data_IF_063167022491
#
_entry.id   IF_063167022491
#
_cell.length_a   1.000
_cell.length_b   1.000
_cell.length_c   1.000
_cell.angle_alpha   90.00
_cell.angle_beta   90.00
_cell.angle_gamma   90.00
#
_symmetry.space_group_name_H-M   'P 1'
#
loop_
_entity.id
_entity.type
_entity.pdbx_description
1 polymer ?
#
# COMPACT_ATOMS: atom_id res chain seq x y z
N UNK A 1 17.93 6.97 -7.85
CA UNK A 1 16.84 6.04 -8.53
C UNK A 1 15.99 6.52 -8.64
N UNK A 2 15.34 6.35 -10.27
CA UNK A 2 14.35 6.97 -10.63
C UNK A 2 13.51 5.67 -10.90
N UNK A 3 12.07 5.57 -10.82
CA UNK A 3 11.29 4.46 -11.17
C UNK A 3 11.25 4.14 -12.62
N UNK A 4 11.22 5.32 -13.66
CA UNK A 4 11.68 4.95 -14.84
C UNK A 4 13.20 3.83 -15.34
N UNK A 5 13.81 3.34 -14.51
CA UNK A 5 15.06 3.26 -14.49
C UNK A 5 14.82 1.20 -14.02
N UNK A 6 14.43 1.37 -12.85
CA UNK A 6 13.60 0.13 -12.15
C UNK A 6 12.72 -0.89 -13.33
N UNK A 7 11.74 0.22 -14.11
CA UNK A 7 11.01 -0.44 -14.96
C UNK A 7 12.03 -1.07 -15.97
N UNK A 8 12.41 -0.26 -16.51
CA UNK A 8 13.54 -0.87 -17.75
C UNK A 8 14.68 -2.22 -17.18
N UNK A 9 14.81 -2.05 -16.37
CA UNK A 9 15.44 -3.11 -15.71
C UNK A 9 14.80 -4.28 -15.55
N UNK A 10 13.59 -4.34 -15.29
CA UNK A 10 12.44 -5.50 -15.04
C UNK A 10 12.01 -5.76 -16.22
N UNK A 11 11.36 -4.47 -17.62
CA UNK A 11 11.31 -5.11 -18.91
C UNK A 11 12.02 -5.94 -19.88
N UNK A 12 13.72 -5.83 -19.31
CA UNK A 12 14.88 -6.28 -19.81
C UNK A 12 14.96 -7.68 -19.19
N UNK A 13 14.38 -7.92 -17.76
CA UNK A 13 14.57 -9.13 -17.04
C UNK A 13 13.21 -10.27 -17.73
N UNK A 14 12.18 -9.29 -17.71
CA UNK A 14 10.84 -10.18 -18.67
C UNK A 14 11.54 -10.49 -19.82
N UNK A 15 11.97 -9.54 -20.84
CA UNK A 15 12.59 -10.29 -22.04
C UNK A 15 13.53 -11.10 -22.19
N UNK A 16 14.03 -11.31 -21.24
CA UNK A 16 15.59 -11.74 -20.90
C UNK A 16 14.81 -13.59 -20.91
N UNK A 17 13.65 -13.97 -19.86
CA UNK A 17 13.16 -15.34 -19.22
C UNK A 17 11.53 -15.50 -19.96
N UNK A 18 11.87 -16.52 -20.72
CA UNK A 18 10.33 -16.49 -21.93
C UNK A 18 9.26 -17.08 -20.60
N UNK A 19 9.68 -17.86 -19.39
CA UNK A 19 8.85 -18.26 -18.88
C UNK A 19 9.14 -18.08 -17.86
N UNK A 20 8.87 -16.53 -16.94
CA UNK A 20 8.87 -15.63 -15.72
C UNK A 20 7.80 -16.12 -14.81
N UNK A 21 8.03 -16.81 -13.29
CA UNK A 21 6.74 -17.13 -12.53
C UNK A 21 7.47 -15.82 -11.81
N UNK A 22 8.86 -15.18 -11.15
CA UNK A 22 8.78 -14.34 -10.25
C UNK A 22 10.13 -13.56 -10.85
N UNK A 23 10.43 -12.36 -10.51
CA UNK A 23 11.36 -11.57 -10.70
C UNK A 23 12.01 -10.52 -9.42
N UNK A 24 12.88 -10.49 -8.93
CA UNK A 24 13.13 -8.94 -7.83
C UNK A 24 14.29 -8.37 -8.54
N UNK A 25 14.08 -7.20 -8.52
CA UNK A 25 15.34 -5.92 -8.59
C UNK A 25 15.60 -5.13 -7.85
N UNK A 26 16.60 -4.61 -7.84
CA UNK A 26 17.19 -3.53 -7.29
C UNK A 26 18.37 -2.59 -7.80
N UNK A 27 18.49 -1.41 -7.11
CA UNK A 27 19.76 -0.92 -7.00
C UNK A 27 20.54 -0.43 -6.11
N UNK A 28 22.11 -0.19 -5.93
CA UNK A 28 22.48 -0.22 -5.20
C UNK A 28 22.31 1.19 -4.12
N UNK A 29 22.26 2.35 -5.64
CA UNK A 29 21.52 3.29 -4.36
C UNK A 29 19.97 3.19 -3.49
N UNK A 30 19.33 2.50 -4.24
CA UNK A 30 17.89 2.36 -3.82
C UNK A 30 18.16 1.71 -2.40
N UNK A 31 19.24 0.64 -2.69
CA UNK A 31 19.11 0.32 -1.04
C UNK A 31 19.83 1.28 -0.07
N UNK A 32 21.17 1.93 -0.58
CA UNK A 32 21.43 3.06 0.11
C UNK A 32 20.32 3.59 0.40
N UNK A 33 19.32 4.13 -0.10
CA UNK A 33 18.35 5.16 0.55
C UNK A 33 17.44 4.27 1.10
N UNK A 34 17.00 2.88 0.88
CA UNK A 34 16.32 1.86 1.75
C UNK A 34 17.02 2.20 3.47
N UNK A 35 18.04 2.22 3.24
CA UNK A 35 18.91 2.28 4.88
C UNK A 35 18.45 3.65 5.57
N UNK A 36 18.11 4.71 4.99
CA UNK A 36 17.89 6.33 4.75
C UNK A 36 16.52 6.21 5.52
N UNK A 37 15.67 5.96 5.02
CA UNK A 37 14.21 5.69 4.57
C UNK A 37 12.75 4.94 5.02
N UNK A 38 13.68 3.70 5.30
CA UNK A 38 13.10 2.42 4.57
C UNK A 38 12.30 2.02 5.71
N UNK A 39 12.14 2.42 7.33
CA UNK A 39 11.52 2.63 8.28
C UNK A 39 10.21 1.92 7.93
N UNK A 40 9.56 2.65 7.47
CA UNK A 40 8.12 2.05 6.76
C UNK A 40 8.46 2.17 5.51
N UNK A 41 7.45 1.05 4.93
CA UNK A 41 7.12 1.08 3.69
C UNK A 41 5.77 0.99 3.02
N UNK A 42 5.78 1.18 1.96
CA UNK A 42 4.30 0.80 1.11
C UNK A 42 4.72 -0.09 0.02
N UNK A 43 3.77 -1.13 -0.02
CA UNK A 43 3.67 -2.38 -0.66
C UNK A 43 2.31 -2.70 -1.21
N UNK A 44 2.27 -2.38 -2.55
CA UNK A 44 0.88 -2.86 -2.93
C UNK A 44 1.10 -3.20 -4.37
N UNK A 45 0.34 -4.39 -4.60
CA UNK A 45 0.30 -4.93 -5.95
C UNK A 45 -0.84 -4.29 -6.48
N UNK A 46 -0.02 -4.17 -8.32
CA UNK A 46 -0.51 -3.91 -9.08
C UNK A 46 -1.02 -4.90 -10.43
N UNK A 47 -2.22 -5.40 -10.24
CA UNK A 47 -2.14 -6.80 -11.73
C UNK A 47 -3.13 -6.09 -13.18
N UNK A 48 -2.06 -6.38 -13.69
CA UNK A 48 -2.72 -6.32 -15.33
C UNK A 48 -1.67 -4.58 -15.83
N UNK A 49 -0.50 -4.82 -15.54
CA UNK A 49 0.04 -3.42 -15.96
C UNK A 49 1.31 -3.74 -16.53
N UNK A 50 1.44 -4.93 -17.33
CA UNK A 50 2.34 -5.54 -18.24
C UNK A 50 1.75 -6.46 -18.97
N UNK A 51 2.45 -6.93 -20.56
CA UNK A 51 2.20 -7.63 -21.15
C UNK A 51 2.18 -9.13 -21.01
N UNK A 52 2.79 -9.66 -19.79
CA UNK A 52 3.00 -10.79 -19.18
C UNK A 52 2.00 -11.57 -17.85
N UNK A 53 1.21 -10.64 -17.57
CA UNK A 53 0.19 -10.49 -16.92
C UNK A 53 0.73 -10.76 -15.43
N UNK A 54 1.60 -10.42 -14.98
CA UNK A 54 2.59 -10.56 -13.66
C UNK A 54 2.19 -8.96 -12.88
N UNK A 55 2.29 -9.37 -11.77
CA UNK A 55 1.55 -8.52 -10.64
C UNK A 55 3.03 -8.11 -10.12
N UNK A 56 2.99 -6.41 -10.23
CA UNK A 56 3.99 -6.03 -10.08
C UNK A 56 3.80 -4.92 -8.59
N UNK A 57 4.68 -4.92 -8.16
CA UNK A 57 4.97 -4.98 -6.88
C UNK A 57 5.92 -4.19 -6.33
N UNK A 58 5.99 -2.66 -6.17
CA UNK A 58 6.75 -1.73 -5.97
C UNK A 58 7.35 -1.46 -3.94
N UNK A 59 8.73 -1.70 -3.78
CA UNK A 59 8.73 -1.44 -2.32
C UNK A 59 9.06 -0.36 -2.33
N UNK A 60 8.05 0.88 -1.85
CA UNK A 60 8.39 2.31 -1.75
C UNK A 60 8.41 2.49 0.20
N UNK A 61 9.42 3.88 -0.28
CA UNK A 61 8.67 4.70 1.16
C UNK A 61 8.78 6.56 0.78
N UNK A 62 9.28 6.89 1.70
CA UNK A 62 9.17 8.85 1.77
C UNK A 62 10.54 8.87 1.88
N UNK A 63 10.95 10.17 1.36
CA UNK A 63 12.18 10.83 1.79
C UNK A 63 11.71 11.98 2.66
N UNK A 64 12.61 12.66 3.44
CA UNK A 64 12.37 13.83 4.53
C UNK A 64 11.42 14.78 3.84
N UNK A 65 11.30 14.88 2.16
CA UNK A 65 10.22 15.82 1.92
C UNK A 65 9.24 15.57 1.47
N UNK A 66 8.66 14.03 2.13
CA UNK A 66 7.08 13.27 1.79
C UNK A 66 7.66 12.75 0.06
N UNK A 67 8.48 12.97 -0.34
CA UNK A 67 8.20 12.46 -1.86
C UNK A 67 8.35 10.83 -1.73
N UNK A 68 7.76 10.18 -2.56
CA UNK A 68 8.31 8.45 -2.77
C UNK A 68 9.45 8.18 -3.24
N UNK A 69 9.96 7.07 -2.71
CA UNK A 69 11.36 6.79 -3.13
C UNK A 69 11.37 4.85 -3.14
N UNK A 70 11.67 5.10 -4.25
CA UNK A 70 11.55 2.99 -4.57
C UNK A 70 12.23 2.34 -4.08
N UNK A 71 12.70 1.36 -3.12
CA UNK A 71 13.79 0.60 -3.15
C UNK A 71 13.64 -0.56 -3.74
N UNK A 72 13.10 -0.74 -3.88
CA UNK A 72 13.02 -2.30 -5.12
C UNK A 72 11.40 -2.77 -5.57
N UNK A 73 11.56 -3.27 -6.69
CA UNK A 73 10.70 -4.13 -7.46
C UNK A 73 10.32 -5.94 -7.35
N UNK A 74 9.23 -5.89 -6.93
CA UNK A 74 9.04 -7.56 -7.44
C UNK A 74 7.81 -7.63 -8.74
N UNK A 75 8.13 -8.82 -9.12
CA UNK A 75 6.72 -9.65 -10.48
C UNK A 75 6.48 -10.63 -9.66
N UNK A 76 5.79 -10.86 -9.45
CA UNK A 76 4.69 -12.42 -9.30
C UNK A 76 3.81 -12.91 -10.23
N UNK A 77 4.01 -13.89 -10.45
CA UNK A 77 2.70 -14.73 -11.36
C UNK A 77 1.37 -14.62 -10.69
N UNK A 78 0.97 -14.44 -9.39
CA UNK A 78 -0.39 -15.07 -8.85
C UNK A 78 0.07 -14.21 -6.94
N UNK A 79 -1.04 -14.18 -6.52
CA UNK A 79 -1.10 -13.94 -5.24
C UNK A 79 -0.98 -14.92 -3.90
N UNK A 80 -0.37 -15.91 -4.15
CA UNK A 80 -0.75 -17.12 -3.63
C UNK A 80 0.19 -16.57 -2.33
N UNK A 81 0.49 -17.41 -1.23
CA UNK A 81 1.20 -17.17 -0.05
C UNK A 81 2.84 -17.22 -0.37
N UNK A 82 2.79 -17.98 -0.89
CA UNK A 82 4.06 -18.97 -1.72
C UNK A 82 5.10 -17.47 -2.36
N UNK A 83 4.57 -17.10 -3.37
CA UNK A 83 5.23 -16.11 -4.25
C UNK A 83 5.63 -14.72 -3.93
N UNK A 84 4.51 -14.25 -2.33
CA UNK A 84 4.91 -13.17 -1.61
C UNK A 84 6.12 -13.57 -0.06
N UNK A 85 6.11 -15.00 0.10
CA UNK A 85 7.07 -15.45 0.98
C UNK A 85 8.28 -15.37 0.28
N UNK A 86 8.70 -16.06 -1.35
CA UNK A 86 9.60 -15.83 -1.90
C UNK A 86 10.18 -14.02 -2.00
N UNK A 87 9.13 -13.87 -2.38
CA UNK A 87 9.37 -11.96 -2.19
C UNK A 87 10.17 -11.13 -1.39
N UNK A 88 9.55 -10.89 -0.22
CA UNK A 88 10.08 -10.90 0.95
C UNK A 88 11.03 -11.16 1.36
N UNK A 89 11.58 -12.40 1.43
CA UNK A 89 12.62 -13.45 1.61
C UNK A 89 14.09 -12.57 0.71
N UNK A 90 13.63 -12.55 -0.75
CA UNK A 90 14.87 -11.89 -1.33
C UNK A 90 14.84 -10.18 -1.04
N UNK A 91 13.53 -9.65 -0.58
CA UNK A 91 13.51 -8.26 -0.28
C UNK A 91 14.31 -7.92 1.07
N UNK A 92 14.45 -8.97 2.33
CA UNK A 92 15.38 -8.67 2.98
C UNK A 92 16.78 -9.37 3.01
N UNK A 93 17.02 -10.30 2.08
CA UNK A 93 18.35 -10.67 2.25
C UNK A 93 18.79 -9.46 1.14
N UNK A 94 18.02 -8.84 0.66
CA UNK A 94 19.29 -7.80 -0.15
C UNK A 94 19.29 -6.49 0.35
N UNK A 95 18.10 -5.97 1.11
CA UNK A 95 18.56 -4.75 2.09
C UNK A 95 19.11 -5.38 3.31
N UNK A 96 19.19 -6.55 3.83
CA UNK A 96 19.81 -6.38 5.49
C UNK A 96 19.15 -6.53 6.50
N UNK A 97 17.70 -5.65 6.70
CA UNK A 97 16.98 -5.25 7.10
C UNK A 97 15.61 -5.40 7.35
N UNK A 98 14.68 -5.98 8.09
CA UNK A 98 13.45 -5.75 7.76
C UNK A 98 12.61 -4.59 7.89
N UNK A 99 11.77 -3.97 7.62
CA UNK A 99 11.03 -2.43 8.10
C UNK A 99 10.67 -2.58 9.07
N UNK A 100 10.79 -1.69 9.56
CA UNK A 100 9.38 -1.43 10.77
C UNK A 100 8.35 -1.43 10.99
N UNK A 101 7.89 -0.61 9.42
CA UNK A 101 6.54 -0.83 9.20
C UNK A 101 5.79 -1.13 7.58
N UNK A 102 5.02 -2.24 7.25
CA UNK A 102 4.88 -2.09 6.37
C UNK A 102 3.21 -1.79 6.19
N UNK A 103 3.09 -0.88 5.25
CA UNK A 103 1.54 -0.28 4.79
C UNK A 103 1.19 -0.77 3.70
N UNK A 104 0.33 -1.99 3.78
CA UNK A 104 -0.32 -2.90 2.54
C UNK A 104 -1.74 -2.96 2.34
N UNK A 105 -2.02 -3.63 1.42
CA UNK A 105 -4.02 -4.03 1.06
C UNK A 105 -4.05 -4.91 2.32
N UNK A 106 -5.54 -5.45 1.61
CA UNK A 106 -6.10 -6.19 2.55
C UNK A 106 -6.15 -7.89 2.31
N UNK A 107 -4.67 -8.03 1.64
CA UNK A 107 -4.65 -9.50 1.19
C UNK A 107 -4.29 -10.19 1.98
N UNK A 108 -4.77 -11.69 1.94
CA UNK A 108 -4.39 -12.69 2.82
C UNK A 108 -3.21 -13.27 2.39
N UNK A 109 -2.67 -13.50 1.33
CA UNK A 109 -1.83 -14.32 1.13
C UNK A 109 -0.82 -13.39 1.67
N UNK A 110 -0.59 -12.19 1.75
CA UNK A 110 0.37 -11.09 1.60
C UNK A 110 0.48 -11.04 3.57
N UNK A 111 -0.62 -11.08 4.15
CA UNK A 111 -0.60 -10.80 5.61
C UNK A 111 -0.14 -12.47 5.88
N UNK A 112 -0.24 -13.84 5.50
CA UNK A 112 0.80 -14.64 5.76
C UNK A 112 2.22 -14.73 5.67
N UNK A 113 2.60 -14.49 4.61
CA UNK A 113 3.93 -13.84 3.81
C UNK A 113 4.64 -12.84 4.49
N UNK A 114 4.19 -12.07 4.92
CA UNK A 114 4.40 -11.17 6.00
C UNK A 114 4.78 -11.62 7.56
N UNK A 115 3.84 -12.25 8.00
CA UNK A 115 3.89 -13.07 9.49
C UNK A 115 5.04 -13.61 9.52
N UNK A 116 5.30 -14.48 8.19
CA UNK A 116 6.26 -15.63 8.10
C UNK A 116 7.16 -14.80 7.77
N UNK A 117 8.29 -14.02 7.63
CA UNK A 117 9.59 -13.13 7.28
C UNK A 117 9.49 -12.01 7.66
N UNK A 118 8.82 -10.98 7.70
CA UNK A 118 8.85 -10.32 8.05
C UNK A 118 8.45 -10.07 9.67
N UNK A 119 9.43 -11.11 10.53
CA UNK A 119 8.66 -11.19 11.86
C UNK A 119 9.25 -9.27 12.73
N UNK A 120 8.30 -9.24 13.61
CA UNK A 120 8.45 -7.68 14.28
C UNK A 120 8.05 -6.70 13.49
N UNK A 121 7.64 -6.62 12.36
CA UNK A 121 7.12 -5.85 11.06
C UNK A 121 5.95 -5.33 11.46
N UNK A 122 5.72 -4.18 12.22
CA UNK A 122 4.20 -3.34 12.39
C UNK A 122 3.29 -3.58 11.26
N UNK A 123 2.17 -4.08 10.77
CA UNK A 123 1.61 -4.39 9.50
C UNK A 123 0.20 -2.69 9.62
N UNK A 124 0.12 -2.23 8.87
CA UNK A 124 -0.71 -1.04 8.75
C UNK A 124 -1.55 -0.97 7.00
N UNK A 125 -3.09 -1.16 7.27
CA UNK A 125 -3.72 -1.34 6.10
C UNK A 125 -3.44 0.05 5.41
N UNK A 126 -3.51 0.20 4.02
CA UNK A 126 -3.78 1.03 3.15
C UNK A 126 -4.75 1.70 3.37
N UNK A 127 -5.06 3.13 3.56
CA UNK A 127 -6.44 4.18 3.91
C UNK A 127 -6.89 4.40 2.66
N UNK A 128 -5.82 4.39 1.44
CA UNK A 128 -6.89 4.57 -0.11
C UNK A 128 -7.92 3.29 0.07
N UNK A 129 -6.99 2.55 -0.13
CA UNK A 129 -8.30 0.95 -0.12
C UNK A 129 -9.13 0.97 0.76
N UNK A 130 -9.07 1.21 1.68
CA UNK A 130 -10.34 1.00 2.47
C UNK A 130 -10.97 2.12 2.42
N UNK A 131 -10.82 3.88 2.41
CA UNK A 131 -12.04 5.04 1.43
C UNK A 131 -11.95 4.65 0.62
N UNK A 132 -11.79 3.65 -0.77
CA UNK A 132 -12.16 3.61 -1.98
C UNK A 132 -13.26 3.00 -1.84
N UNK A 133 -13.53 1.41 -1.12
CA UNK A 133 -14.57 0.70 -0.71
C UNK A 133 -15.02 0.98 0.27
N UNK A 134 -15.38 2.17 1.38
CA UNK A 134 -15.97 2.87 2.22
C UNK A 134 -16.86 3.66 1.55
N UNK A 135 -16.46 4.33 0.22
CA UNK A 135 -17.36 5.33 -0.46
C UNK A 135 -18.44 4.03 -1.61
N UNK A 136 -18.25 2.87 -1.47
CA UNK A 136 -19.09 1.89 -2.11
C UNK A 136 -19.98 1.20 -1.10
N UNK A 137 -19.93 1.45 0.44
CA UNK A 137 -20.22 0.81 1.52
C UNK A 137 -21.53 1.74 2.15
N UNK A 138 -20.98 3.16 2.37
CA UNK A 138 -21.91 4.28 2.69
C UNK A 138 -22.98 4.48 1.80
N UNK A 139 -24.53 4.76 2.33
CA UNK A 139 -24.99 4.91 1.45
C UNK A 139 -25.25 6.14 0.62
N UNK A 140 -25.84 6.45 -0.13
CA UNK A 140 -25.88 7.63 -1.02
C UNK A 140 -26.30 8.65 -0.70
N UNK A 141 -27.26 8.68 0.54
CA UNK A 141 -27.90 10.23 1.29
C UNK A 141 -26.37 10.82 2.00
N UNK A 142 -25.79 9.85 2.86
CA UNK A 142 -24.87 10.28 3.45
C UNK A 142 -23.68 10.53 2.84
N UNK A 143 -23.51 9.96 1.65
CA UNK A 143 -22.18 10.74 0.83
C UNK A 143 -22.26 12.06 0.63
N UNK A 144 -23.61 12.67 0.59
CA UNK A 144 -24.18 14.28 -0.07
C UNK A 144 -24.21 14.94 1.32
N UNK A 145 -24.16 14.68 2.72
CA UNK A 145 -24.31 15.20 3.81
C UNK A 145 -23.02 15.27 4.06
N UNK A 146 -22.81 16.89 4.03
CA UNK A 146 -21.28 17.60 4.73
C UNK A 146 -21.03 17.10 5.96
N UNK A 147 -22.01 17.44 6.77
CA UNK A 147 -21.36 17.13 8.11
C UNK A 147 -21.52 15.67 8.63
N UNK A 148 -21.99 14.74 8.16
CA UNK A 148 -21.61 13.12 8.25
C UNK A 148 -20.14 13.35 7.72
N UNK A 149 -19.79 14.09 6.28
CA UNK A 149 -18.15 14.01 5.63
C UNK A 149 -17.26 14.74 6.65
N UNK A 150 -17.27 15.37 7.60
CA UNK A 150 -16.98 16.35 7.93
C UNK A 150 -16.39 15.67 9.52
N UNK A 151 -17.65 14.66 9.91
CA UNK A 151 -17.40 14.25 11.38
C UNK A 151 -16.77 12.98 11.20
N UNK A 152 -17.15 12.08 9.99
CA UNK A 152 -16.36 10.95 9.58
C UNK A 152 -15.06 11.40 9.37
N UNK A 153 -14.46 11.88 8.60
CA UNK A 153 -13.13 12.61 8.67
C UNK A 153 -12.74 12.83 9.69
N UNK A 154 -12.77 13.61 10.69
CA UNK A 154 -12.19 14.02 11.65
C UNK A 154 -12.06 12.73 12.65
N UNK A 155 -13.23 11.57 12.44
CA UNK A 155 -12.88 10.23 13.45
C UNK A 155 -11.80 9.76 12.61
N UNK A 156 -11.49 9.32 11.83
CA UNK A 156 -10.68 8.52 10.88
C UNK A 156 -9.08 9.69 10.65
N UNK A 157 -9.23 10.85 10.10
CA UNK A 157 -7.72 11.04 9.94
C UNK A 157 -6.92 12.09 10.77
N UNK A 158 -7.46 12.14 11.74
CA UNK A 158 -7.18 12.30 13.05
C UNK A 158 -6.26 11.83 13.65
N UNK A 159 -4.54 12.22 13.53
CA UNK A 159 -3.31 11.88 14.21
C UNK A 159 -2.81 12.34 15.80
N UNK A 160 -3.81 12.87 15.97
CA UNK A 160 -3.77 13.90 17.22
C UNK A 160 -5.03 12.85 17.99
N UNK A 161 -6.01 12.16 17.68
CA UNK A 161 -6.74 10.97 18.53
C UNK A 161 -5.94 10.03 19.00
N UNK A 162 -6.22 9.89 20.88
CA UNK A 162 -6.19 8.91 21.19
C UNK A 162 -6.89 7.82 20.88
N UNK A 163 -6.60 6.06 20.93
CA UNK A 163 -7.41 5.48 21.16
C UNK A 163 -9.00 5.65 21.28
N UNK A 164 -8.74 6.34 22.37
CA UNK A 164 -10.18 6.21 23.52
C UNK A 164 -11.16 7.03 22.79
N UNK A 165 -10.14 8.40 22.16
CA UNK A 165 -11.26 9.15 21.64
C UNK A 165 -11.43 8.86 19.90
N UNK A 166 -10.84 7.95 19.69
CA UNK A 166 -11.12 7.46 17.84
C UNK A 166 -12.45 6.67 18.73
N UNK A 167 -12.83 5.36 19.92
CA UNK A 167 -13.54 4.27 19.98
C UNK A 167 -14.99 5.85 20.72
N UNK A 168 -14.71 6.53 21.16
CA UNK A 168 -16.24 7.69 21.34
C UNK A 168 -16.82 8.39 20.21
N UNK A 169 -15.83 8.60 19.47
CA UNK A 169 -16.17 9.41 18.15
C UNK A 169 -16.89 8.38 17.01
N UNK A 170 -15.96 7.40 17.21
CA UNK A 170 -16.51 6.24 15.81
C UNK A 170 -17.86 5.87 16.30
N UNK A 171 -18.26 5.32 17.72
CA UNK A 171 -19.38 5.12 18.17
C UNK A 171 -20.80 6.50 17.68
N UNK A 172 -20.48 7.68 18.77
CA UNK A 172 -20.96 8.42 18.07
C UNK A 172 -21.79 8.57 16.65
N UNK A 173 -20.33 8.71 15.94
CA UNK A 173 -21.28 8.60 14.58
C UNK A 173 -21.45 7.33 14.01
N UNK A 174 -21.86 6.36 14.59
CA UNK A 174 -22.09 5.11 14.31
C UNK A 174 -23.52 4.94 14.66
N UNK A 175 -23.89 5.37 15.50
CA UNK A 175 -25.46 5.44 16.49
C UNK A 175 -26.08 6.80 15.46
N UNK A 176 -25.30 8.02 15.03
CA UNK A 176 -25.75 9.16 14.68
C UNK A 176 -26.49 8.92 13.66
N UNK A 177 -25.66 8.05 12.65
CA UNK A 177 -25.96 7.57 11.06
C UNK A 177 -26.61 6.51 11.41
N UNK A 178 -26.70 5.55 11.87
CA UNK A 178 -28.15 4.50 11.91
C UNK A 178 -27.00 3.61 11.17
N UNK A 179 -25.61 3.90 11.40
CA UNK A 179 -25.10 2.54 11.05
C UNK A 179 -24.55 0.88 11.54
N UNK A 180 -24.93 1.14 12.78
CA UNK A 180 -24.68 -0.14 13.63
C UNK A 180 -25.02 -1.54 12.80
N UNK A 181 -26.36 -1.80 12.22
CA UNK A 181 -26.29 -3.05 11.38
C UNK A 181 -25.52 -3.31 9.94
N UNK A 182 -24.75 -2.26 10.09
CA UNK A 182 -23.84 -2.28 8.70
C UNK A 182 -22.67 -3.08 8.88
N UNK A 183 -22.94 -4.56 8.69
CA UNK A 183 -21.47 -5.72 8.51
C UNK A 183 -20.52 -5.08 8.32
N UNK A 184 -20.02 -4.32 7.08
CA UNK A 184 -18.46 -4.10 6.80
C UNK A 184 -18.31 -2.90 7.79
N UNK A 185 -18.97 -1.77 8.68
CA UNK A 185 -18.60 -0.70 9.83
C UNK A 185 -18.22 -1.99 10.84
N UNK A 186 -18.80 -2.60 11.38
CA UNK A 186 -18.35 -3.61 12.24
C UNK A 186 -17.63 -4.19 12.05
N UNK A 187 -17.19 -5.12 10.63
CA UNK A 187 -16.04 -5.14 10.85
C UNK A 187 -14.86 -4.20 10.06
N UNK A 188 -14.82 -2.75 9.93
CA UNK A 188 -13.65 -2.34 9.67
C UNK A 188 -13.56 -1.97 11.17
N UNK A 189 -14.37 -1.69 12.23
CA UNK A 189 -14.05 -1.14 13.53
C UNK A 189 -13.43 -2.67 14.25
N UNK A 190 -13.79 -3.94 14.06
CA UNK A 190 -12.86 -4.89 14.87
C UNK A 190 -11.61 -4.65 14.19
N UNK A 191 -10.71 -4.51 13.16
CA UNK A 191 -9.96 -4.06 12.23
C UNK A 191 -8.97 -2.66 12.97
N UNK A 192 -9.68 -1.77 13.30
CA UNK A 192 -8.69 -0.24 13.82
C UNK A 192 -7.34 -0.70 14.43
N UNK A 193 -6.93 -1.17 14.79
CA UNK A 193 -5.76 -1.50 15.14
C UNK A 193 -4.68 -1.52 13.93
N UNK A 194 -5.05 -1.78 12.54
CA UNK A 194 -4.24 -2.33 11.50
C UNK A 194 -4.81 -0.64 10.97
N UNK A 195 -5.56 0.33 11.09
CA UNK A 195 -5.71 1.34 9.99
C UNK A 195 -6.23 2.46 10.38
N UNK A 196 -6.56 2.59 11.55
CA UNK A 196 -6.79 3.73 12.27
C UNK A 196 -5.53 4.56 12.86
N UNK A 197 -5.28 5.82 12.56
CA UNK A 197 -4.09 6.70 12.80
C UNK A 197 -3.62 6.45 14.32
N UNK A 198 -4.77 6.70 15.52
CA UNK A 198 -4.94 7.11 16.46
C UNK A 198 -3.95 5.87 17.53
N UNK A 199 -4.27 4.61 16.20
CA UNK A 199 -3.18 3.07 17.25
C UNK A 199 -2.27 3.76 16.34
N UNK A 200 -1.65 4.02 15.87
CA UNK A 200 -0.27 4.08 15.71
C UNK A 200 0.39 5.08 16.30
N UNK A 201 0.31 5.72 17.31
CA UNK A 201 1.13 7.11 17.71
C UNK A 201 2.96 6.79 17.98
N UNK A 202 3.17 5.28 18.05
CA UNK A 202 4.36 4.85 18.37
C UNK A 202 5.46 5.00 17.26
N UNK A 203 4.50 5.55 16.02
CA UNK A 203 5.29 5.58 14.76
C UNK A 203 5.06 6.38 13.93
N UNK A 204 5.98 7.75 14.02
CA UNK A 204 5.86 9.17 13.15
C UNK A 204 5.30 8.93 12.05
N UNK A 205 4.04 8.36 11.38
CA UNK A 205 3.76 8.14 9.93
C UNK A 205 3.86 9.06 8.98
N UNK A 206 3.74 10.52 9.97
CA UNK A 206 4.05 11.66 9.19
C UNK A 206 3.44 12.08 7.79
N UNK A 207 3.87 12.07 6.58
CA UNK A 207 3.08 12.00 5.54
C UNK A 207 2.47 10.95 4.61
N UNK A 208 2.84 9.55 5.65
CA UNK A 208 1.92 8.68 5.12
C UNK A 208 0.98 8.00 6.02
N UNK A 209 0.68 8.89 6.58
CA UNK A 209 -1.01 8.96 7.28
C UNK A 209 -1.73 8.96 5.79
N UNK A 210 -2.21 9.63 4.70
CA UNK A 210 -3.12 9.92 3.85
C UNK A 210 -2.29 9.08 2.46
N UNK A 211 -1.24 7.78 3.15
CA UNK A 211 -0.76 6.66 1.93
C UNK A 211 -2.24 6.98 1.18
N UNK A 212 -1.59 7.56 -0.03
CA UNK A 212 -2.57 7.52 -1.33
C UNK A 212 -1.92 7.01 -2.01
N UNK A 213 -2.11 5.15 -2.53
CA UNK A 213 -1.62 4.58 -3.75
C UNK A 213 -2.39 5.09 -4.43
N UNK A 214 -3.42 6.49 -4.94
CA UNK A 214 -3.67 6.86 -6.18
C UNK A 214 -2.31 7.86 -7.02
N UNK A 215 -1.61 8.34 -6.00
CA UNK A 215 -0.29 8.81 -6.04
C UNK A 215 0.75 8.22 -7.20
N UNK A 216 1.20 6.55 -6.10
CA UNK A 216 1.92 5.67 -6.49
C UNK A 216 1.44 5.09 -7.40
N UNK A 217 -0.18 4.70 -7.74
CA UNK A 217 -0.61 3.82 -8.19
C UNK A 217 -0.74 4.98 -10.33
N UNK A 218 -1.21 6.10 -10.11
CA UNK A 218 -0.86 6.93 -11.06
C UNK A 218 0.14 7.23 -11.75
N UNK A 219 1.06 7.61 -10.68
CA UNK A 219 2.46 7.50 -10.91
C UNK A 219 2.75 6.00 -12.16
N UNK A 220 2.61 4.75 -11.54
CA UNK A 220 2.44 3.36 -12.22
C UNK A 220 1.66 3.44 -13.05
N UNK A 221 0.47 3.02 -13.33
CA UNK A 221 -0.26 3.06 -14.27
C UNK A 221 0.29 3.93 -15.83
N UNK A 222 0.59 5.23 -15.51
CA UNK A 222 1.18 6.31 -16.50
C UNK A 222 2.03 5.40 -17.33
N UNK A 223 3.10 5.23 -16.50
CA UNK A 223 4.38 4.21 -17.15
C UNK A 223 4.15 2.77 -17.15
N UNK A 224 3.05 2.27 -17.24
CA UNK A 224 2.98 0.82 -17.63
C UNK A 224 1.73 0.31 -18.76
N UNK A 225 1.45 1.29 -19.04
CA UNK A 225 0.56 1.09 -20.76
C UNK A 225 1.43 0.93 -21.39
N UNK A 226 1.20 -0.42 -21.86
CA UNK A 226 2.01 -0.68 -23.64
C UNK A 226 2.19 0.96 -24.31
N UNK A 227 3.28 1.15 -24.24
CA UNK A 227 3.65 2.04 -25.76
C UNK A 227 2.89 1.78 -27.26
N UNK A 228 1.94 2.18 -27.13
CA UNK A 228 1.32 1.99 -28.95
C UNK A 228 2.31 2.50 -29.54
N UNK A 229 2.36 1.35 -30.04
CA UNK A 229 3.65 0.98 -31.40
C UNK A 229 3.17 1.43 -32.73
N UNK A 230 1.85 2.53 -32.45
CA UNK A 230 2.01 3.45 -33.63
C UNK A 230 1.82 5.14 -33.45
N UNK A 231 3.20 5.72 -33.40
CA UNK A 231 3.84 6.69 -33.47
C UNK A 231 5.24 7.05 -34.22
N UNK A 232 5.18 5.92 -35.18
CA UNK A 232 6.20 5.99 -36.07
C UNK A 232 5.96 6.43 -37.73
N UNK A 233 5.22 7.15 -37.58
CA UNK A 233 5.03 7.55 -38.86
C UNK A 233 4.73 9.43 -39.16
N UNK A 234 5.82 9.75 -39.40
CA UNK A 234 6.70 11.18 -40.79
C UNK A 234 7.24 11.76 -39.70
#
# INVERSE_FOLDING_TARGET
MTFKFLKEMVLDEIRRKKDLSESFTFHYESKQNYHIFGDVITFDSTYNTNMYCMIFTPFTGKDNHGKPVTFAAGLVSNEKTGAFVWLFSHFVQCMGVAPKMIVKDQDLGMQSAIQEILVGTRHRWCMWHIMYKLATKVPKKLLRDEDFKKEFNACIWSDLHEPEQFEELWKEIIDQYGLEDMEWFNTMYSYKEYWIPAYFRDFPLGSMIRTTSVSENSFYKNFLKPRSILQNST
#
